data_IF_387108719443
#
_entry.id   IF_387108719443
#
_cell.length_a   1.000
_cell.length_b   1.000
_cell.length_c   1.000
_cell.angle_alpha   90.00
_cell.angle_beta   90.00
_cell.angle_gamma   90.00
#
_symmetry.space_group_name_H-M   'P 1'
#
loop_
_entity.id
_entity.type
_entity.pdbx_description
1 polymer ?
#
# COMPACT_ATOMS: atom_id res chain seq x y z
N UNK A 1 -18.09 15.57 11.79
CA UNK A 1 -17.90 14.44 12.30
C UNK A 1 -17.67 13.19 11.51
N UNK A 2 -18.83 12.87 10.58
CA UNK A 2 -18.80 11.70 9.87
C UNK A 2 -17.77 11.77 8.73
N UNK A 3 -17.80 13.05 8.05
CA UNK A 3 -16.27 13.76 7.36
C UNK A 3 -15.09 13.32 7.40
N UNK A 4 -14.83 13.73 9.38
CA UNK A 4 -13.29 13.45 9.15
C UNK A 4 -13.34 12.23 9.40
N UNK A 5 -14.27 11.25 10.43
CA UNK A 5 -13.70 10.17 10.26
C UNK A 5 -13.69 9.43 8.72
N UNK A 6 -14.23 9.74 8.16
CA UNK A 6 -13.85 9.46 6.36
C UNK A 6 -12.52 9.47 6.16
N UNK A 7 -12.21 11.03 6.03
CA UNK A 7 -11.09 11.51 5.75
C UNK A 7 -10.14 10.88 6.23
N UNK A 8 -9.86 10.43 7.18
CA UNK A 8 -8.76 9.63 8.30
C UNK A 8 -8.62 8.67 7.65
N UNK A 9 -9.74 7.67 7.66
CA UNK A 9 -10.08 6.10 6.87
C UNK A 9 -8.91 6.11 5.41
N UNK A 10 -9.67 6.75 4.79
CA UNK A 10 -8.95 7.14 3.57
C UNK A 10 -7.87 7.27 3.57
N UNK A 11 -7.10 8.30 4.29
CA UNK A 11 -5.57 8.77 4.85
C UNK A 11 -4.51 7.21 5.25
N UNK A 12 -5.55 6.60 6.09
CA UNK A 12 -4.65 5.38 6.74
C UNK A 12 -4.71 4.12 5.77
N UNK A 13 -5.79 4.42 4.82
CA UNK A 13 -5.39 3.09 3.42
C UNK A 13 -4.45 3.30 2.42
N UNK A 14 -4.40 4.53 2.23
CA UNK A 14 -3.44 5.35 0.82
C UNK A 14 -2.10 5.07 2.33
N UNK A 15 -1.72 5.28 3.05
CA UNK A 15 -0.37 4.73 4.48
C UNK A 15 -0.33 3.59 3.79
N UNK A 16 -1.20 2.81 4.08
CA UNK A 16 -0.92 1.43 3.83
C UNK A 16 -0.10 0.81 2.23
N UNK A 17 -1.04 1.55 1.42
CA UNK A 17 -0.65 0.95 0.12
C UNK A 17 0.86 1.79 -0.37
N UNK A 18 0.66 2.66 0.14
CA UNK A 18 1.71 3.48 0.02
C UNK A 18 2.89 2.89 0.29
N UNK A 19 3.33 1.89 1.43
CA UNK A 19 3.82 1.20 1.80
C UNK A 19 4.70 -0.16 1.01
N UNK A 20 3.13 -0.44 0.98
CA UNK A 20 3.78 -1.63 0.08
C UNK A 20 3.83 -1.39 -1.12
N UNK A 21 3.55 -0.18 -2.38
CA UNK A 21 4.12 -0.04 -3.13
C UNK A 21 5.62 0.15 -3.01
N UNK A 22 5.86 0.83 -2.20
CA UNK A 22 7.61 0.88 -2.06
C UNK A 22 8.64 -0.69 -1.73
N UNK A 23 7.39 -0.97 -0.90
CA UNK A 23 8.22 -2.72 -0.83
C UNK A 23 8.70 -3.58 -2.23
N UNK A 24 7.31 -3.16 -2.81
CA UNK A 24 7.41 -4.23 -4.07
C UNK A 24 8.06 -4.12 -5.28
N UNK A 25 7.96 -1.79 -5.23
CA UNK A 25 9.38 -1.34 -6.15
C UNK A 25 10.50 -1.79 -5.51
N UNK A 26 11.18 -1.86 -4.80
CA UNK A 26 12.47 -1.73 -4.60
C UNK A 26 12.62 -3.59 -3.91
N UNK A 27 11.89 -4.16 -4.23
CA UNK A 27 12.30 -5.58 -4.56
C UNK A 27 12.24 -6.91 -5.56
N UNK A 28 11.45 -5.85 -6.68
CA UNK A 28 11.44 -6.81 -7.79
C UNK A 28 12.31 -5.85 -8.83
N UNK A 29 12.92 -6.47 -9.49
CA UNK A 29 13.83 -5.76 -11.04
C UNK A 29 13.22 -5.14 -11.73
N UNK A 30 12.02 -5.07 -11.79
CA UNK A 30 10.71 -4.23 -12.59
C UNK A 30 10.35 -3.22 -11.77
N UNK A 31 10.53 -2.90 -10.35
CA UNK A 31 10.89 -2.04 -10.08
C UNK A 31 8.94 -1.50 -9.99
N UNK A 32 8.87 0.00 -10.10
CA UNK A 32 7.16 0.29 -10.09
C UNK A 32 6.67 -0.31 -11.29
N UNK A 33 7.17 -1.09 -12.36
CA UNK A 33 6.84 -1.26 -13.35
C UNK A 33 6.09 -3.37 -13.17
N UNK A 34 6.22 -3.80 -11.81
CA UNK A 34 5.76 -4.69 -11.36
C UNK A 34 4.15 -4.69 -11.12
N UNK A 35 3.75 -6.16 -12.03
CA UNK A 35 2.27 -6.09 -11.50
C UNK A 35 1.78 -6.08 -10.51
N UNK A 36 2.33 -6.04 -9.46
CA UNK A 36 1.54 -5.65 -8.24
C UNK A 36 1.84 -4.40 -7.72
N UNK A 37 2.72 -3.14 -8.11
CA UNK A 37 2.89 -2.10 -7.82
C UNK A 37 1.63 -1.56 -8.66
N UNK A 38 1.25 -1.85 -10.19
CA UNK A 38 0.47 -1.83 -10.66
C UNK A 38 -0.62 -1.81 -9.82
N UNK A 39 -1.26 -2.81 -9.33
CA UNK A 39 -2.35 -3.43 -8.99
C UNK A 39 -2.51 -2.27 -7.57
N UNK A 40 -1.62 -1.61 -6.84
CA UNK A 40 -1.12 -1.33 -6.33
C UNK A 40 -2.08 0.47 -6.35
N UNK A 41 -1.55 0.96 -7.46
CA UNK A 41 -1.43 2.13 -8.00
C UNK A 41 -3.34 2.07 -8.63
N UNK A 42 -4.02 0.93 -8.96
CA UNK A 42 -5.35 0.80 -9.32
C UNK A 42 -6.22 0.63 -7.95
N UNK A 43 -5.75 0.35 -6.85
CA UNK A 43 -6.72 0.27 -5.28
C UNK A 43 -6.48 1.53 -4.54
N UNK A 44 -4.88 2.33 -5.24
CA UNK A 44 -5.15 3.60 -4.56
C UNK A 44 -5.86 4.81 -5.61
N UNK A 45 -6.48 4.81 -6.49
CA UNK A 45 -7.18 5.22 -7.31
C UNK A 45 -8.12 4.80 -7.28
N UNK A 46 -8.92 3.71 -6.76
CA UNK A 46 -10.11 3.00 -6.30
C UNK A 46 -10.41 3.72 -4.67
N UNK A 47 -9.55 4.22 -3.88
CA UNK A 47 -9.54 4.73 -2.47
C UNK A 47 -9.92 5.82 -2.90
N UNK A 48 -9.67 7.26 -3.63
CA UNK A 48 -9.89 8.15 -3.82
C UNK A 48 -11.11 8.22 -3.98
N UNK A 49 -11.83 7.47 -4.86
CA UNK A 49 -13.09 7.48 -5.32
C UNK A 49 -13.94 6.66 -4.20
N UNK A 50 -13.51 6.44 -3.05
CA UNK A 50 -14.55 6.14 -2.28
C UNK A 50 -15.23 7.21 -1.48
N UNK A 51 -14.88 7.75 -1.59
CA UNK A 51 -15.45 9.28 -0.94
C UNK A 51 -16.94 9.40 -1.98
N UNK A 52 -16.61 9.22 -3.08
CA UNK A 52 -17.93 8.60 -4.22
C UNK A 52 -18.55 7.57 -3.94
N UNK A 53 -18.25 6.78 -4.26
CA UNK A 53 -18.70 5.79 -3.93
C UNK A 53 -19.25 4.25 -2.86
N UNK A 54 -18.86 4.61 -1.94
CA UNK A 54 -19.00 4.20 -0.60
C UNK A 54 -18.63 3.05 -0.46
N UNK A 55 -17.79 2.27 -1.67
CA UNK A 55 -17.24 0.68 -1.58
C UNK A 55 -15.97 0.47 -0.91
N UNK A 56 -15.58 -0.01 0.33
CA UNK A 56 -14.42 0.11 0.89
C UNK A 56 -13.31 -0.54 0.28
N UNK A 57 -12.87 0.16 -0.02
CA UNK A 57 -11.15 -0.57 -0.55
C UNK A 57 -10.38 -1.45 -0.12
N UNK A 58 -10.69 -2.88 -0.01
CA UNK A 58 -9.84 -3.95 0.34
C UNK A 58 -8.62 -4.17 0.32
N UNK A 59 -7.42 -4.05 0.64
CA UNK A 59 -5.87 -4.21 0.76
C UNK A 59 -5.97 -6.28 0.24
N UNK A 60 -6.08 -6.66 -0.78
CA UNK A 60 -5.67 -8.17 -0.70
C UNK A 60 -4.53 -8.84 -0.20
N UNK A 61 -4.84 -9.96 0.43
CA UNK A 61 -3.55 -10.20 0.93
C UNK A 61 -2.03 -10.38 0.15
N UNK A 62 -2.87 -10.80 -1.04
CA UNK A 62 -1.70 -11.12 -2.14
C UNK A 62 -0.66 -10.04 -2.15
N UNK A 63 -1.10 -8.87 -1.93
CA UNK A 63 -0.52 -7.44 -1.80
C UNK A 63 0.46 -7.10 -0.87
N UNK A 64 -0.20 -7.45 0.18
CA UNK A 64 0.48 -7.19 1.40
C UNK A 64 2.04 -7.82 1.35
N UNK A 65 2.91 -6.95 2.22
CA UNK A 65 4.43 -7.32 1.80
C UNK A 65 4.48 -8.30 2.89
N UNK A 66 5.43 -9.26 2.92
CA UNK A 66 5.64 -10.49 3.57
C UNK A 66 6.97 -10.16 4.37
N UNK A 67 7.88 -9.62 3.47
CA UNK A 67 9.45 -8.78 3.95
C UNK A 67 9.50 -7.35 3.78
N UNK A 68 10.01 -6.57 4.79
CA UNK A 68 10.39 -5.06 4.67
C UNK A 68 11.96 -4.87 4.42
N UNK A 69 11.86 -3.60 4.20
CA UNK A 69 13.32 -3.72 3.43
C UNK A 69 13.99 -2.56 5.41
N UNK A 70 15.13 -2.90 5.35
CA UNK A 70 15.75 -2.86 6.33
C UNK A 70 15.71 -1.38 7.15
N UNK A 71 15.92 -0.30 6.21
CA UNK A 71 15.44 1.08 6.34
C UNK A 71 14.08 1.48 7.60
N UNK A 72 12.97 0.57 6.83
CA UNK A 72 12.18 0.82 6.89
C UNK A 72 11.65 0.17 9.06
N UNK A 73 12.35 0.04 9.94
CA UNK A 73 12.72 -0.31 11.16
C UNK A 73 11.72 -1.47 11.37
N UNK A 74 11.33 -2.26 10.49
CA UNK A 74 10.64 -3.25 11.08
C UNK A 74 10.64 -4.70 11.69
N UNK A 75 11.68 -3.99 12.60
CA UNK A 75 12.68 -5.50 13.31
C UNK A 75 12.17 -6.63 13.96
N UNK A 76 10.44 -6.86 14.37
CA UNK A 76 9.69 -7.75 14.14
C UNK A 76 9.52 -8.68 13.13
N UNK A 77 9.70 -7.84 11.59
CA UNK A 77 9.48 -8.45 10.77
C UNK A 77 10.61 -9.16 9.89
N UNK A 78 10.62 -10.32 8.69
CA UNK A 78 11.65 -10.33 8.11
C UNK A 78 11.79 -9.65 7.12
N UNK A 79 13.28 -8.46 6.89
CA UNK A 79 13.61 -7.63 6.51
C UNK A 79 14.88 -8.35 5.29
N UNK A 80 14.83 -7.27 3.87
CA UNK A 80 15.79 -6.82 2.71
C UNK A 80 16.33 -6.43 2.74
N UNK A 81 17.73 -6.47 2.86
CA UNK A 81 18.93 -5.41 2.09
C UNK A 81 18.39 -4.49 0.63
N UNK A 82 17.90 -3.32 1.16
CA UNK A 82 17.68 -2.06 -0.25
C UNK A 82 18.60 -2.31 -0.88
N UNK A 83 18.12 -2.54 -2.50
CA UNK A 83 19.40 -2.15 -3.60
C UNK A 83 19.06 -0.54 -3.32
#
# INVERSE_FOLDING_TARGET
ILKFVVDYLIGDMLRVISKAHLVHANHKSDKALSSKCLELVALQSTTIDFAKSRAPAKMPRSLRPREFQDFMERWEKPMYISQ
#
